data_IF_588589815030
#
_entry.id   IF_588589815030
#
_cell.length_a   1.000
_cell.length_b   1.000
_cell.length_c   1.000
_cell.angle_alpha   90.00
_cell.angle_beta   90.00
_cell.angle_gamma   90.00
#
_symmetry.space_group_name_H-M   'P 1'
#
loop_
_entity.id
_entity.type
_entity.pdbx_description
1 polymer ?
#
# COMPACT_ATOMS: atom_id res chain seq x y z
N UNK A 1 14.14 -26.10 8.70
CA UNK A 1 14.27 -26.44 7.42
C UNK A 1 13.19 -24.81 7.29
N UNK A 2 13.74 -23.83 6.80
CA UNK A 2 12.68 -23.16 6.39
C UNK A 2 12.23 -23.13 5.14
N UNK A 3 11.19 -22.95 4.97
CA UNK A 3 10.13 -22.70 3.41
C UNK A 3 10.02 -21.75 2.72
N UNK A 4 10.14 -21.69 1.67
CA UNK A 4 9.78 -20.33 0.71
C UNK A 4 8.51 -20.88 -0.09
N UNK A 5 7.34 -20.64 -0.29
CA UNK A 5 6.04 -21.21 -1.04
C UNK A 5 5.81 -19.98 -2.23
N UNK A 6 6.09 -19.99 -3.12
CA UNK A 6 5.99 -19.45 -4.25
C UNK A 6 4.74 -19.59 -5.28
N UNK A 7 3.59 -18.27 -5.01
CA UNK A 7 2.68 -18.33 -5.43
C UNK A 7 2.56 -17.34 -6.76
N UNK A 8 2.13 -18.40 -8.07
CA UNK A 8 2.06 -17.57 -9.36
C UNK A 8 0.42 -17.49 -9.60
N UNK A 9 0.06 -16.54 -10.41
CA UNK A 9 -1.15 -16.47 -10.81
C UNK A 9 -0.76 -15.69 -11.96
N UNK A 10 -1.25 -15.84 -13.49
CA UNK A 10 -1.86 -15.14 -14.85
C UNK A 10 -3.08 -15.72 -15.18
N UNK A 11 -3.96 -15.48 -14.93
CA UNK A 11 -5.47 -15.37 -15.42
C UNK A 11 -5.55 -15.34 -16.68
N UNK A 12 -6.03 -15.65 -17.73
CA UNK A 12 -6.40 -15.91 -19.57
C UNK A 12 -6.94 -14.67 -19.68
N UNK A 13 -7.30 -13.62 -18.83
CA UNK A 13 -7.81 -12.20 -19.55
C UNK A 13 -7.00 -11.30 -19.35
N UNK A 14 -5.55 -11.46 -19.04
CA UNK A 14 -4.35 -10.24 -18.71
C UNK A 14 -2.99 -10.61 -19.32
N UNK A 15 -2.28 -10.12 -19.51
CA UNK A 15 -1.20 -9.56 -20.17
C UNK A 15 -0.19 -10.66 -19.50
N UNK A 16 0.51 -11.53 -20.81
CA UNK A 16 1.22 -13.22 -19.69
C UNK A 16 2.71 -12.61 -19.53
N UNK A 17 2.47 -12.65 -18.25
CA UNK A 17 3.92 -12.62 -17.30
C UNK A 17 4.45 -13.77 -17.77
N UNK A 18 5.96 -13.75 -17.53
CA UNK A 18 6.84 -14.75 -17.42
C UNK A 18 7.57 -15.17 -16.61
N UNK A 19 6.65 -15.54 -15.64
CA UNK A 19 6.49 -16.16 -14.27
C UNK A 19 7.25 -17.15 -13.99
N UNK A 20 7.31 -17.97 -14.66
CA UNK A 20 7.78 -19.52 -14.99
C UNK A 20 10.11 -18.87 -15.62
N UNK A 21 10.21 -17.53 -15.84
CA UNK A 21 11.63 -17.16 -15.66
C UNK A 21 12.25 -16.56 -14.35
N UNK A 22 11.45 -15.84 -13.80
CA UNK A 22 10.97 -15.82 -11.96
C UNK A 22 11.55 -16.76 -11.47
N UNK A 23 10.48 -17.92 -11.43
CA UNK A 23 10.71 -18.64 -10.95
C UNK A 23 12.33 -19.74 -10.81
N UNK A 24 12.63 -19.97 -12.29
CA UNK A 24 13.93 -20.74 -12.49
C UNK A 24 14.86 -19.70 -11.80
N UNK A 25 15.08 -18.46 -11.91
CA UNK A 25 16.18 -17.77 -11.46
C UNK A 25 16.41 -17.94 -9.78
N UNK A 26 14.71 -17.56 -9.15
CA UNK A 26 15.13 -17.92 -7.64
C UNK A 26 15.33 -19.38 -7.57
N UNK A 27 15.27 -20.61 -7.85
CA UNK A 27 15.46 -21.56 -8.01
C UNK A 27 17.06 -21.95 -8.24
N UNK A 28 17.76 -21.35 -9.21
CA UNK A 28 18.90 -21.49 -9.77
C UNK A 28 19.70 -20.63 -8.57
N UNK A 29 19.38 -19.57 -8.15
CA UNK A 29 20.27 -19.07 -6.62
C UNK A 29 19.91 -20.23 -5.47
N UNK A 30 19.02 -20.88 -5.22
CA UNK A 30 19.19 -21.78 -4.24
C UNK A 30 19.99 -22.45 -4.37
N UNK A 31 19.78 -23.68 -5.66
CA UNK A 31 21.04 -24.47 -6.17
C UNK A 31 22.35 -24.42 -6.26
N UNK A 32 22.91 -22.64 -6.58
CA UNK A 32 24.37 -22.42 -6.43
C UNK A 32 24.62 -22.02 -4.69
N UNK A 33 23.26 -22.29 -3.60
CA UNK A 33 23.64 -21.80 -2.40
C UNK A 33 24.53 -22.97 -1.56
N UNK A 34 25.24 -22.43 -0.92
CA UNK A 34 26.14 -23.01 0.04
C UNK A 34 25.42 -23.32 1.17
N UNK A 35 24.13 -23.26 1.34
CA UNK A 35 23.65 -23.54 2.98
C UNK A 35 22.15 -23.84 1.96
N UNK A 36 22.24 -24.33 0.95
CA UNK A 36 20.56 -24.49 0.31
C UNK A 36 19.53 -25.85 1.31
N UNK A 37 20.52 -26.50 2.02
CA UNK A 37 19.68 -27.63 2.50
C UNK A 37 18.98 -27.19 4.04
N UNK A 38 19.31 -26.13 3.81
CA UNK A 38 18.65 -25.23 5.02
C UNK A 38 16.91 -24.49 4.33
N UNK A 39 17.23 -24.67 3.25
CA UNK A 39 15.78 -24.20 2.49
C UNK A 39 15.11 -24.94 1.61
N UNK A 40 13.76 -24.96 1.11
CA UNK A 40 12.73 -25.43 0.95
C UNK A 40 12.48 -24.64 -0.32
N UNK A 41 12.02 -24.94 -1.40
CA UNK A 41 11.25 -23.75 -2.62
C UNK A 41 10.17 -24.81 -2.82
N UNK A 42 9.01 -24.90 -2.60
CA UNK A 42 7.89 -25.05 -3.32
C UNK A 42 6.84 -23.89 -3.95
N UNK A 43 6.87 -24.43 -4.94
CA UNK A 43 6.06 -23.74 -6.32
C UNK A 43 4.28 -24.50 -6.61
N UNK A 44 3.71 -23.06 -6.91
CA UNK A 44 2.19 -23.55 -7.09
C UNK A 44 1.99 -22.13 -8.18
N UNK A 45 1.52 -22.94 -9.22
CA UNK A 45 1.26 -22.49 -10.12
C UNK A 45 -0.59 -22.44 -10.35
N UNK A 46 -1.00 -21.21 -11.24
CA UNK A 46 -2.51 -21.20 -11.90
C UNK A 46 -2.60 -20.67 -9.75
N UNK A 47 -2.48 -19.98 -9.24
CA UNK A 47 -3.05 -20.13 -7.71
C UNK A 47 -4.49 -19.78 -8.05
N UNK A 48 -5.41 -20.41 -7.97
CA UNK A 48 -6.91 -19.86 -7.34
C UNK A 48 -6.66 -19.15 -6.15
N UNK A 49 -8.47 -18.25 -5.68
CA UNK A 49 -8.56 -17.95 -4.92
C UNK A 49 -8.43 -19.03 -3.55
N UNK A 50 -9.82 -19.85 -3.99
CA UNK A 50 -10.01 -21.45 -3.12
C UNK A 50 -8.92 -21.93 -2.41
N UNK A 51 -7.60 -22.19 -3.23
CA UNK A 51 -6.37 -22.49 -2.97
C UNK A 51 -6.04 -22.23 -2.18
N UNK A 52 -5.62 -20.84 -2.01
CA UNK A 52 -4.86 -20.13 -0.88
C UNK A 52 -4.63 -20.53 0.52
N UNK A 53 -6.14 -20.55 1.15
CA UNK A 53 -5.63 -21.62 2.57
C UNK A 53 -5.41 -22.55 2.58
N UNK A 54 -5.68 -23.58 1.97
CA UNK A 54 -5.66 -24.92 1.72
C UNK A 54 -3.49 -25.28 1.85
N UNK A 55 -3.13 -24.20 0.77
CA UNK A 55 -1.87 -24.30 0.41
C UNK A 55 -1.16 -23.47 1.56
N UNK A 56 -1.54 -23.03 2.33
CA UNK A 56 -0.81 -22.75 3.85
C UNK A 56 -0.77 -22.82 4.54
N UNK A 57 -2.07 -23.72 5.12
CA UNK A 57 -2.14 -25.00 5.97
C UNK A 57 -0.99 -25.85 5.95
N UNK A 58 -1.47 -26.85 4.12
CA UNK A 58 -0.52 -27.57 3.99
C UNK A 58 1.18 -27.48 4.26
N UNK A 59 1.52 -26.22 3.51
CA UNK A 59 2.62 -25.93 3.69
C UNK A 59 3.33 -25.46 4.55
N UNK A 60 2.65 -24.99 5.23
CA UNK A 60 3.26 -23.97 6.67
C UNK A 60 4.47 -23.16 6.54
N UNK A 61 4.57 -22.22 5.18
CA UNK A 61 6.05 -21.43 4.97
C UNK A 61 6.28 -20.71 5.58
N UNK A 62 7.65 -20.20 5.79
CA UNK A 62 8.17 -19.01 6.60
C UNK A 62 8.32 -17.93 6.08
N UNK A 63 8.33 -17.86 4.16
CA UNK A 63 8.12 -17.14 3.26
C UNK A 63 7.07 -17.44 2.26
N UNK A 64 6.50 -16.71 1.64
CA UNK A 64 5.33 -16.47 0.83
C UNK A 64 6.01 -15.57 -0.05
N UNK A 65 5.72 -15.99 -1.00
CA UNK A 65 6.12 -14.94 -2.24
C UNK A 65 5.07 -15.22 -3.38
N UNK A 66 4.18 -14.10 -3.52
CA UNK A 66 3.93 -13.80 -4.83
C UNK A 66 4.26 -13.22 -6.13
N UNK A 67 4.19 -13.94 -7.13
CA UNK A 67 4.47 -13.36 -8.64
C UNK A 67 3.11 -13.34 -9.25
N UNK A 68 2.54 -12.32 -9.80
CA UNK A 68 1.37 -11.81 -11.03
C UNK A 68 1.20 -10.49 -10.93
N UNK A 69 -0.06 -10.28 -11.54
CA UNK A 69 -0.97 -9.29 -11.29
C UNK A 69 -1.09 -8.43 -9.95
N UNK A 70 -0.90 -6.95 -10.40
CA UNK A 70 -1.66 -5.95 -9.15
C UNK A 70 -2.25 -4.60 -9.82
N UNK A 71 -3.06 -4.41 -9.32
CA UNK A 71 -4.09 -3.35 -9.62
C UNK A 71 -4.10 -2.44 -9.21
N UNK A 72 -2.95 -2.07 -8.38
CA UNK A 72 -3.14 -1.20 -6.87
C UNK A 72 -4.52 -1.12 -5.44
N UNK A 73 -5.22 -0.98 -5.55
CA UNK A 73 -5.94 -1.08 -3.87
C UNK A 73 -6.95 -1.46 -4.62
N UNK A 74 -7.40 -2.11 -5.81
CA UNK A 74 -8.35 -3.10 -6.21
C UNK A 74 -7.93 -4.56 -5.88
N UNK A 75 -6.47 -4.70 -5.63
CA UNK A 75 -5.94 -6.26 -5.08
C UNK A 75 -4.90 -6.91 -6.08
N UNK A 76 -4.39 -7.99 -5.61
CA UNK A 76 -3.85 -8.92 -6.10
C UNK A 76 -4.67 -10.28 -7.19
N UNK A 77 -4.29 -10.18 -8.80
CA UNK A 77 -4.96 -10.95 -9.33
C UNK A 77 -4.54 -12.43 -9.50
N UNK A 78 -5.72 -13.13 -9.33
CA UNK A 78 -5.86 -14.77 -9.08
C UNK A 78 -6.81 -15.49 -9.90
N UNK A 79 -6.50 -16.35 -9.98
CA UNK A 79 -7.80 -17.00 -10.86
C UNK A 79 -8.73 -17.67 -9.82
N UNK A 80 -9.79 -17.69 -10.76
CA UNK A 80 -10.93 -18.43 -10.82
C UNK A 80 -11.60 -19.96 -10.86
N UNK A 81 -12.52 -20.30 -10.54
CA UNK A 81 -12.63 -21.76 -11.62
C UNK A 81 -12.65 -21.74 -12.93
N UNK A 82 -12.88 -20.99 -13.37
CA UNK A 82 -12.58 -20.59 -14.83
C UNK A 82 -11.42 -20.44 -15.60
N UNK A 83 -10.09 -20.05 -14.19
CA UNK A 83 -9.15 -19.17 -14.71
C UNK A 83 -9.12 -18.00 -14.91
N UNK A 84 -10.06 -17.24 -14.91
CA UNK A 84 -10.43 -16.04 -15.11
C UNK A 84 -9.83 -14.76 -14.06
N UNK A 85 -9.38 -13.99 -14.19
CA UNK A 85 -9.10 -13.08 -13.05
C UNK A 85 -9.80 -12.58 -12.22
N UNK A 86 -9.56 -12.86 -10.81
CA UNK A 86 -10.06 -12.74 -9.35
C UNK A 86 -9.67 -12.04 -8.34
N UNK A 87 -9.83 -10.71 -8.37
CA UNK A 87 -9.44 -9.41 -7.32
C UNK A 87 -9.57 -10.27 -6.12
N UNK A 88 -8.12 -10.28 -5.14
CA UNK A 88 -8.02 -10.78 -3.86
C UNK A 88 -7.62 -8.79 -3.21
N UNK A 89 -8.48 -8.82 -2.47
CA UNK A 89 -8.42 -7.42 -1.48
C UNK A 89 -7.60 -7.38 -1.15
N UNK A 90 -7.02 -5.90 -0.41
CA UNK A 90 -5.74 -5.64 0.68
C UNK A 90 -6.17 -6.42 2.05
N UNK A 91 -8.06 -5.93 2.44
CA UNK A 91 -8.81 -6.59 3.37
C UNK A 91 -8.31 -8.22 3.59
N UNK A 92 -8.75 -9.02 2.40
CA UNK A 92 -8.93 -10.45 2.33
C UNK A 92 -7.43 -10.89 2.84
N UNK A 93 -6.80 -10.12 2.21
CA UNK A 93 -5.04 -10.65 2.12
C UNK A 93 -4.44 -10.51 3.66
N UNK A 94 -4.77 -9.53 4.30
CA UNK A 94 -4.58 -8.90 5.31
C UNK A 94 -4.85 -10.48 6.52
N UNK A 95 -6.37 -10.43 6.22
CA UNK A 95 -7.14 -11.39 7.21
C UNK A 95 -6.62 -12.87 7.20
N UNK A 96 -6.23 -13.03 5.73
CA UNK A 96 -5.48 -14.39 5.85
C UNK A 96 -4.75 -14.61 6.27
N UNK A 97 -3.39 -13.51 6.48
CA UNK A 97 -1.96 -13.58 6.88
C UNK A 97 -2.10 -13.62 8.36
N UNK A 98 -3.18 -12.84 8.87
CA UNK A 98 -3.53 -12.77 10.43
C UNK A 98 -3.73 -13.90 10.89
N UNK A 99 -4.14 -15.01 10.13
CA UNK A 99 -4.35 -16.66 10.51
C UNK A 99 -3.22 -17.05 10.75
N UNK A 100 -1.88 -17.45 9.57
CA UNK A 100 -0.79 -17.64 9.71
C UNK A 100 0.29 -16.70 10.07
N UNK A 101 0.00 -15.92 11.22
CA UNK A 101 1.04 -14.45 11.35
C UNK A 101 2.03 -15.37 12.63
N UNK A 102 2.22 -16.48 13.06
CA UNK A 102 2.68 -17.32 13.35
C UNK A 102 4.24 -17.69 12.86
N UNK A 103 3.10 -18.33 11.83
CA UNK A 103 4.13 -19.50 10.56
C UNK A 103 5.19 -18.43 9.88
N UNK A 104 4.49 -17.58 9.36
CA UNK A 104 4.99 -16.68 8.00
C UNK A 104 5.96 -15.59 8.47
N UNK A 105 6.68 -15.59 8.24
CA UNK A 105 8.19 -14.51 8.97
C UNK A 105 8.16 -13.03 7.76
N UNK A 106 8.10 -13.71 6.40
CA UNK A 106 8.08 -12.78 5.36
C UNK A 106 7.15 -12.38 3.80
N UNK A 107 6.63 -11.82 3.57
CA UNK A 107 5.41 -12.04 2.61
C UNK A 107 6.21 -10.82 1.30
N UNK A 108 6.55 -11.72 0.00
CA UNK A 108 7.04 -11.36 -1.15
C UNK A 108 6.09 -10.92 -2.06
N UNK A 109 5.39 -9.47 -2.32
CA UNK A 109 4.64 -9.33 -3.35
C UNK A 109 5.31 -8.82 -4.72
N UNK A 110 6.10 -9.56 -5.75
CA UNK A 110 6.23 -9.32 -6.97
C UNK A 110 5.22 -9.18 -7.75
N UNK A 111 4.15 -8.09 -7.93
CA UNK A 111 3.02 -7.68 -8.24
C UNK A 111 2.81 -6.03 -8.07
N UNK A 112 2.56 -4.76 -9.45
CA UNK A 112 2.25 -3.60 -9.79
C UNK A 112 1.72 -3.15 -8.67
N UNK A 113 2.02 -2.17 -8.37
CA UNK A 113 0.98 -1.18 -7.20
C UNK A 113 0.81 -1.96 -5.59
N UNK A 114 1.36 -2.95 -5.70
CA UNK A 114 0.77 -3.94 -4.05
C UNK A 114 1.53 -3.10 -3.44
N UNK A 115 1.99 -2.11 -2.83
CA UNK A 115 2.02 -1.17 -1.70
C UNK A 115 0.80 -1.25 -1.06
N UNK A 116 -0.41 -1.01 -1.22
CA UNK A 116 -1.59 -1.00 -0.38
C UNK A 116 -1.47 -2.62 0.65
N UNK A 117 -1.77 -3.51 -0.41
CA UNK A 117 -1.54 -4.74 -0.02
C UNK A 117 -0.38 -5.64 1.53
N UNK A 118 0.91 -5.10 0.86
CA UNK A 118 1.76 -4.76 1.88
C UNK A 118 1.69 -3.97 3.06
N UNK A 119 1.40 -2.68 3.13
CA UNK A 119 0.65 -1.74 4.26
C UNK A 119 -0.61 -3.51 5.35
N UNK A 120 -1.03 -3.69 4.41
CA UNK A 120 -1.96 -4.10 5.23
C UNK A 120 -1.70 -5.70 6.07
N UNK A 121 -0.65 -6.44 5.21
CA UNK A 121 -0.44 -7.53 5.15
C UNK A 121 0.00 -7.06 6.39
N UNK A 122 1.44 -6.03 6.68
CA UNK A 122 2.14 -5.74 7.39
C UNK A 122 1.79 -5.47 9.03
N UNK A 123 -0.03 -5.49 8.79
CA UNK A 123 -0.75 -5.19 10.31
C UNK A 123 -0.14 -6.56 11.24
N UNK A 124 0.00 -7.28 10.53
CA UNK A 124 0.01 -9.11 10.96
C UNK A 124 1.71 -9.39 10.64
N UNK A 125 2.01 -9.40 9.09
CA UNK A 125 3.56 -10.17 9.20
C UNK A 125 4.70 -8.90 9.18
N UNK A 126 5.35 -9.37 10.17
CA UNK A 126 6.77 -8.27 10.86
C UNK A 126 7.64 -8.17 9.30
N UNK A 127 7.76 -8.55 8.10
CA UNK A 127 8.78 -8.03 6.65
C UNK A 127 7.52 -8.54 5.41
N UNK A 128 6.81 -7.42 4.77
CA UNK A 128 6.18 -7.63 3.61
C UNK A 128 7.01 -6.41 2.97
N UNK A 129 7.40 -7.09 1.26
CA UNK A 129 7.66 -6.86 0.34
C UNK A 129 6.81 -6.24 -0.57
N UNK A 130 6.51 -5.53 -1.73
CA UNK A 130 5.60 -4.41 -2.03
C UNK A 130 6.35 -3.62 -3.45
N UNK A 131 5.37 -3.18 -4.40
CA UNK A 131 5.72 -2.13 -5.03
C UNK A 131 5.19 -1.36 -5.18
N UNK A 132 5.35 -0.12 -4.75
CA UNK A 132 4.85 1.66 -5.23
C UNK A 132 4.31 1.86 -6.43
N UNK A 133 4.45 1.46 -7.19
CA UNK A 133 4.40 1.53 -8.79
C UNK A 133 3.92 0.54 -9.55
N UNK A 134 4.16 0.03 -11.03
CA UNK A 134 4.11 -0.51 -12.07
C UNK A 134 5.82 -0.92 -12.37
N UNK A 135 5.87 -2.38 -12.52
CA UNK A 135 7.51 -2.98 -12.10
C UNK A 135 7.31 -3.71 -13.35
N UNK A 136 8.48 -3.63 -14.46
CA UNK A 136 9.28 -4.56 -15.56
C UNK A 136 9.60 -5.69 -15.00
N UNK A 137 9.11 -7.00 -15.52
CA UNK A 137 9.85 -7.99 -16.10
C UNK A 137 11.25 -8.09 -15.14
N UNK A 138 12.21 -7.37 -15.64
CA UNK A 138 13.63 -7.23 -16.25
C UNK A 138 13.88 -7.29 -14.55
N UNK A 139 12.96 -6.07 -13.62
CA UNK A 139 13.38 -5.60 -12.87
C UNK A 139 12.92 -6.13 -11.48
N UNK A 140 11.16 -6.95 -11.69
CA UNK A 140 10.87 -7.64 -11.11
C UNK A 140 11.92 -9.32 -10.71
N UNK A 141 12.44 -9.72 -11.83
CA UNK A 141 13.16 -10.77 -12.36
C UNK A 141 14.54 -10.89 -11.26
N UNK A 142 15.53 -9.81 -11.41
CA UNK A 142 16.66 -9.32 -10.43
C UNK A 142 16.55 -8.96 -9.35
N UNK A 143 15.51 -8.36 -8.96
CA UNK A 143 15.14 -7.84 -7.50
C UNK A 143 14.81 -8.72 -6.74
N UNK A 144 14.27 -9.98 -7.14
CA UNK A 144 14.10 -11.44 -6.60
C UNK A 144 14.80 -12.51 -6.22
N UNK A 145 16.11 -12.72 -7.47
CA UNK A 145 17.41 -12.86 -7.42
C UNK A 145 18.52 -12.26 -6.42
N UNK A 146 18.16 -11.20 -6.66
CA UNK A 146 18.85 -10.58 -5.44
C UNK A 146 18.65 -10.62 -4.09
N UNK A 147 17.06 -10.19 -3.96
CA UNK A 147 16.40 -10.97 -2.18
C UNK A 147 17.25 -12.54 -1.80
N UNK A 148 16.90 -13.64 -2.51
CA UNK A 148 16.45 -14.51 -2.25
C UNK A 148 18.16 -15.50 -2.35
N UNK A 149 19.58 -14.41 -3.11
CA UNK A 149 20.76 -14.89 -3.08
C UNK A 149 21.48 -14.36 -1.68
N UNK A 150 21.11 -12.97 -1.14
CA UNK A 150 21.38 -12.75 0.00
C UNK A 150 20.87 -13.59 1.09
N UNK A 151 19.45 -13.96 1.01
CA UNK A 151 18.65 -14.69 2.15
C UNK A 151 19.22 -15.74 2.35
N UNK A 152 19.65 -16.62 1.33
CA UNK A 152 20.51 -17.78 1.17
C UNK A 152 21.49 -17.41 1.47
N UNK A 153 22.33 -16.94 1.45
CA UNK A 153 23.61 -15.93 2.05
C UNK A 153 23.45 -16.11 3.90
N UNK A 154 22.20 -15.91 3.93
CA UNK A 154 22.41 -15.78 5.65
C UNK A 154 22.03 -14.21 6.30
N UNK A 155 21.79 -13.97 5.18
CA UNK A 155 21.34 -11.96 5.50
C UNK A 155 19.97 -12.00 6.13
N UNK A 156 20.13 -11.31 6.95
CA UNK A 156 18.60 -10.62 7.14
C UNK A 156 17.38 -10.01 6.18
N UNK A 157 16.24 -10.10 6.50
CA UNK A 157 14.92 -10.30 5.12
C UNK A 157 15.58 -8.43 5.04
N UNK A 158 15.31 -7.62 5.67
CA UNK A 158 15.80 -6.22 5.61
C UNK A 158 17.54 -6.12 4.65
N UNK A 159 18.18 -6.84 4.79
CA UNK A 159 19.54 -6.81 4.23
C UNK A 159 19.05 -6.99 3.22
N UNK A 160 18.05 -7.99 2.68
CA UNK A 160 17.86 -9.23 1.70
C UNK A 160 17.02 -8.30 0.14
N UNK A 161 16.41 -7.21 1.13
CA UNK A 161 15.68 -6.31 0.95
C UNK A 161 16.95 -5.16 -0.61
N UNK A 162 17.89 -4.25 0.51
CA UNK A 162 18.92 -3.77 0.08
C UNK A 162 19.95 -4.59 -1.32
N UNK A 163 20.11 -5.67 -0.94
CA UNK A 163 20.41 -6.72 -2.03
C UNK A 163 19.77 -6.76 -3.36
N UNK A 164 18.31 -6.84 -3.02
CA UNK A 164 17.60 -6.83 -3.77
C UNK A 164 17.36 -5.45 -5.13
N UNK A 165 17.23 -4.62 -4.37
CA UNK A 165 17.38 -3.13 -5.13
C UNK A 165 19.04 -2.82 -5.63
N UNK A 166 20.01 -3.13 -4.88
CA UNK A 166 21.45 -3.12 -5.38
C UNK A 166 21.18 -3.45 -6.81
N UNK A 167 20.63 -5.36 -6.76
CA UNK A 167 20.54 -5.97 -8.09
C UNK A 167 19.94 -5.49 -9.32
N UNK A 168 18.61 -4.90 -9.48
CA UNK A 168 18.40 -4.03 -10.01
C UNK A 168 19.54 -2.55 -10.86
N UNK A 169 19.87 -2.29 -9.92
CA UNK A 169 21.06 -0.95 -10.43
C UNK A 169 22.18 -1.56 -10.96
N UNK A 170 22.53 -2.52 -9.90
CA UNK A 170 23.82 -2.63 -11.26
C UNK A 170 23.74 -3.31 -12.74
N UNK A 171 22.51 -3.37 -12.75
CA UNK A 171 21.92 -4.26 -14.38
C UNK A 171 21.68 -2.63 -15.08
N UNK A 172 21.63 -1.50 -14.43
CA UNK A 172 21.24 0.31 -14.96
C UNK A 172 19.90 0.02 -15.20
N UNK A 173 19.01 -0.67 -14.05
CA UNK A 173 17.42 -0.57 -15.39
C UNK A 173 16.67 0.32 -13.90
N UNK A 174 16.17 1.31 -14.28
CA UNK A 174 15.63 2.70 -13.79
C UNK A 174 14.62 2.36 -12.48
N UNK A 175 14.43 1.42 -12.18
CA UNK A 175 13.39 1.11 -10.98
C UNK A 175 13.79 0.26 -9.62
N UNK A 176 14.77 0.83 -9.16
CA UNK A 176 15.53 0.10 -7.79
C UNK A 176 14.57 0.66 -6.81
N UNK A 177 13.81 1.74 -6.80
CA UNK A 177 12.63 2.21 -5.90
C UNK A 177 11.52 1.89 -5.82
N UNK A 178 11.12 0.93 -7.24
CA UNK A 178 10.17 0.46 -6.81
C UNK A 178 9.52 -0.40 -5.64
N UNK A 179 10.50 -1.39 -5.55
CA UNK A 179 10.22 -2.03 -4.10
C UNK A 179 10.12 -1.75 -3.06
N UNK A 180 9.40 -2.05 -2.60
CA UNK A 180 8.99 -0.92 -0.85
C UNK A 180 9.43 -1.93 0.32
N UNK A 181 9.86 -1.88 1.61
CA UNK A 181 9.73 -2.44 2.94
C UNK A 181 9.20 -2.15 3.62
N UNK A 182 8.18 -2.72 4.11
CA UNK A 182 7.46 -2.79 5.29
C UNK A 182 8.01 -3.57 6.28
N UNK A 183 8.60 -3.59 7.64
CA UNK A 183 9.41 -3.74 8.64
C UNK A 183 9.39 -3.22 9.50
N UNK A 184 9.19 -4.24 10.99
CA UNK A 184 9.40 -4.13 12.02
C UNK A 184 10.12 -5.40 13.09
N UNK A 185 10.51 -4.76 13.85
CA UNK A 185 11.30 -5.86 14.82
C UNK A 185 10.57 -6.01 16.12
N UNK A 186 10.08 -7.10 15.75
CA UNK A 186 8.90 -8.01 16.84
C UNK A 186 10.15 -8.19 18.16
N UNK A 187 10.14 -7.61 19.28
CA UNK A 187 10.41 -8.93 20.34
C UNK A 187 10.00 -9.78 20.25
N UNK A 188 10.22 -11.13 19.82
CA UNK A 188 9.58 -12.38 19.70
C UNK A 188 9.80 -12.72 21.70
N UNK A 189 8.80 -12.44 22.50
CA UNK A 189 8.91 -12.90 24.07
C UNK A 189 8.67 -15.09 23.32
N UNK A 190 9.76 -15.24 23.48
CA UNK A 190 10.19 -16.31 23.94
C UNK A 190 9.17 -17.27 25.36
N UNK A 191 8.25 -18.05 24.77
CA UNK A 191 7.45 -18.54 25.89
C UNK A 191 8.52 -18.99 27.13
N UNK A 192 8.53 -17.70 28.07
CA UNK A 192 9.25 -18.54 29.47
C UNK A 192 8.35 -19.81 29.54
N UNK A 193 9.79 -21.18 29.74
CA UNK A 193 9.18 -21.93 30.51
C UNK A 193 8.42 -21.64 32.00
N UNK A 194 7.26 -22.25 31.69
CA UNK A 194 6.32 -22.19 33.05
C UNK A 194 6.82 -22.96 34.10
N UNK A 195 7.60 -21.85 35.17
CA UNK A 195 7.89 -21.91 36.54
C UNK A 195 7.07 -22.14 37.56
N UNK A 196 6.48 -22.93 37.96
CA UNK A 196 5.52 -23.20 39.07
C UNK A 196 5.20 -21.89 39.77
N UNK A 197 4.17 -21.82 40.10
CA UNK A 197 3.25 -20.99 40.83
C UNK A 197 3.77 -20.62 41.81
N UNK A 198 3.78 -20.12 43.32
CA UNK A 198 3.39 -20.61 44.45
C UNK A 198 2.33 -18.82 44.70
N UNK A 199 1.78 -19.59 45.62
CA UNK A 199 0.38 -19.38 45.71
C UNK A 199 0.26 -17.44 46.51
N UNK A 200 -0.99 -16.86 46.48
CA UNK A 200 -1.29 -15.62 46.32
C UNK A 200 -1.10 -14.90 48.06
N UNK A 201 -0.78 -13.74 47.98
CA UNK A 201 -0.89 -13.12 49.32
C UNK A 201 -1.82 -11.51 49.15
N UNK A 202 -2.72 -11.60 49.48
CA UNK A 202 -3.43 -10.33 49.09
C UNK A 202 -3.02 -9.10 50.10
N UNK A 203 -2.85 -8.00 49.18
CA UNK A 203 -3.00 -6.92 49.87
C UNK A 203 -4.19 -6.19 48.93
N UNK A 204 -4.79 -5.54 49.28
CA UNK A 204 -5.74 -3.78 48.94
C UNK A 204 -5.39 -3.24 48.75
N UNK A 205 -4.97 -1.85 47.77
CA UNK A 205 -4.74 -0.69 48.21
C UNK A 205 -5.41 0.08 47.41
N UNK A 206 -5.92 0.96 47.73
CA UNK A 206 -7.14 1.91 47.18
C UNK A 206 -6.53 2.75 45.99
N UNK A 207 -7.63 3.11 44.46
CA UNK A 207 -7.30 3.72 43.65
C UNK A 207 -7.73 5.44 44.15
N UNK A 208 -6.96 6.67 43.70
CA UNK A 208 -8.09 7.47 43.56
C UNK A 208 -8.92 8.36 42.51
N UNK A 209 -9.55 8.49 42.43
CA UNK A 209 -10.50 9.24 41.68
C UNK A 209 -10.31 9.54 40.11
N UNK A 210 -11.15 8.75 38.84
CA UNK A 210 -11.66 9.23 37.74
C UNK A 210 -10.76 10.80 37.32
N UNK A 211 -9.83 11.08 36.45
CA UNK A 211 -9.46 11.73 35.65
C UNK A 211 -10.11 11.77 34.60
N UNK A 212 -10.93 12.50 33.57
CA UNK A 212 -11.41 12.60 32.54
C UNK A 212 -10.35 12.64 31.01
N UNK A 213 -9.87 11.09 31.02
CA UNK A 213 -9.13 10.73 29.72
C UNK A 213 -9.19 11.05 28.39
N UNK A 214 -10.10 12.27 27.71
CA UNK A 214 -10.32 12.77 26.58
C UNK A 214 -9.17 12.31 26.00
N UNK A 215 -9.15 11.94 25.00
CA UNK A 215 -7.68 12.28 23.52
C UNK A 215 -8.84 12.96 22.56
N UNK A 216 -8.30 14.42 22.54
CA UNK A 216 -8.88 15.06 21.14
C UNK A 216 -7.78 15.01 20.36
N UNK A 217 -7.68 14.48 19.12
CA UNK A 217 -6.70 14.60 17.52
C UNK A 217 -6.95 15.16 16.83
N UNK A 218 -6.76 16.49 16.52
CA UNK A 218 -6.88 17.25 15.59
C UNK A 218 -5.76 16.86 14.13
N UNK A 219 -6.24 16.74 12.56
CA UNK A 219 -5.96 16.21 11.89
C UNK A 219 -6.47 14.93 10.91
N UNK A 220 -5.98 14.51 10.08
CA UNK A 220 -5.77 13.30 9.05
C UNK A 220 -5.93 11.99 9.90
N UNK A 221 -7.06 11.04 9.88
CA UNK A 221 -6.92 9.58 10.19
C UNK A 221 -7.13 8.80 9.15
N UNK A 222 -5.89 8.24 8.59
CA UNK A 222 -5.65 6.99 7.80
C UNK A 222 -6.02 5.74 8.08
N UNK A 223 -7.29 4.76 8.60
CA UNK A 223 -7.80 3.59 9.40
C UNK A 223 -7.98 3.84 10.56
N UNK A 224 -9.08 3.14 10.99
CA UNK A 224 -9.53 3.36 12.06
C UNK A 224 -9.24 1.92 13.04
N UNK A 225 -8.23 2.02 13.56
CA UNK A 225 -8.03 1.32 15.13
C UNK A 225 -7.79 2.12 16.53
N UNK A 226 -9.34 2.87 17.27
CA UNK A 226 -8.85 3.37 18.53
C UNK A 226 -8.96 2.33 19.64
N UNK A 227 -7.87 1.21 20.13
CA UNK A 227 -7.86 0.83 21.10
C UNK A 227 -7.98 1.31 22.44
N UNK A 228 -9.22 1.52 22.95
CA UNK A 228 -9.50 1.63 24.26
C UNK A 228 -9.49 0.56 25.53
N UNK A 229 -9.04 0.65 26.38
CA UNK A 229 -9.46 0.04 27.62
C UNK A 229 -10.74 0.08 28.46
N UNK A 230 -11.05 -0.81 28.86
CA UNK A 230 -12.50 -1.02 29.50
C UNK A 230 -13.36 0.30 29.69
N UNK A 231 -14.41 0.38 29.60
CA UNK A 231 -15.62 1.14 29.54
C UNK A 231 -15.24 2.62 28.99
N UNK A 232 -14.02 2.37 27.88
CA UNK A 232 -14.43 4.13 27.41
C UNK A 232 -15.39 4.32 25.97
N UNK A 233 -15.58 5.39 25.70
CA UNK A 233 -16.54 5.49 24.63
C UNK A 233 -15.64 6.45 23.32
N UNK A 234 -14.99 5.89 22.01
CA UNK A 234 -14.83 6.34 21.28
C UNK A 234 -15.75 6.66 20.07
N UNK A 235 -15.82 8.18 19.90
CA UNK A 235 -16.69 8.27 18.87
C UNK A 235 -15.82 8.72 17.80
N UNK A 236 -16.20 8.44 16.37
CA UNK A 236 -15.38 8.84 15.28
C UNK A 236 -17.07 9.36 14.03
N UNK A 237 -16.06 10.98 14.11
CA UNK A 237 -16.82 11.81 12.80
C UNK A 237 -16.31 11.30 11.70
N UNK A 238 -16.71 10.70 10.93
CA UNK A 238 -16.67 10.61 9.31
C UNK A 238 -17.55 11.72 8.92
N UNK A 239 -16.58 12.49 8.01
CA UNK A 239 -17.49 13.69 7.19
C UNK A 239 -17.01 13.17 5.02
N UNK A 240 -18.56 12.66 5.52
CA UNK A 240 -18.75 11.81 3.98
C UNK A 240 -18.94 13.33 3.09
N UNK A 241 -18.71 13.21 2.13
CA UNK A 241 -19.27 14.56 1.25
C UNK A 241 -20.01 13.79 0.07
N UNK A 242 -20.95 14.43 -0.10
CA UNK A 242 -21.66 14.08 -1.17
C UNK A 242 -21.07 15.29 -2.26
N UNK A 243 -20.82 14.70 -3.71
CA UNK A 243 -20.05 15.49 -4.76
C UNK A 243 -21.72 16.07 -5.07
N UNK A 244 -21.60 17.31 -5.50
CA UNK A 244 -22.84 17.99 -6.81
C UNK A 244 -23.09 17.15 -7.89
N UNK A 245 -24.07 17.18 -8.66
CA UNK A 245 -24.15 16.51 -10.34
C UNK A 245 -23.19 17.32 -11.17
N UNK A 246 -22.19 16.82 -12.09
CA UNK A 246 -21.44 16.58 -12.61
C UNK A 246 -21.38 18.10 -13.57
N UNK A 247 -22.78 17.95 -14.00
CA UNK A 247 -23.69 18.93 -14.92
C UNK A 247 -23.98 20.63 -14.04
N UNK A 248 -24.19 20.40 -12.78
CA UNK A 248 -24.19 22.15 -12.65
C UNK A 248 -22.89 22.89 -11.80
N UNK A 249 -21.88 22.34 -12.30
CA UNK A 249 -20.70 22.70 -11.78
C UNK A 249 -20.03 24.27 -12.82
N UNK A 250 -20.07 25.39 -12.42
CA UNK A 250 -19.37 25.87 -13.18
C UNK A 250 -18.28 25.80 -12.70
N UNK A 251 -17.27 25.31 -13.73
CA UNK A 251 -15.99 25.30 -14.00
C UNK A 251 -14.66 26.31 -13.87
N UNK A 252 -15.06 27.44 -14.51
CA UNK A 252 -14.30 28.34 -14.88
C UNK A 252 -14.50 29.00 -13.08
N UNK A 253 -15.22 29.44 -12.31
CA UNK A 253 -15.46 30.14 -11.56
C UNK A 253 -15.11 29.39 -10.21
N UNK A 254 -15.05 27.91 -10.69
CA UNK A 254 -14.34 27.18 -9.23
C UNK A 254 -12.65 27.08 -9.41
N UNK A 255 -12.20 27.25 -10.70
CA UNK A 255 -10.78 27.27 -10.94
C UNK A 255 -10.48 28.50 -10.75
N UNK A 256 -11.20 30.00 -10.74
CA UNK A 256 -10.79 31.65 -10.72
C UNK A 256 -10.50 31.22 -8.86
N UNK A 257 -11.37 30.93 -8.06
CA UNK A 257 -11.18 30.50 -6.69
C UNK A 257 -10.25 30.00 -6.19
N UNK A 258 -10.10 28.79 -6.75
CA UNK A 258 -9.14 27.92 -6.70
C UNK A 258 -7.20 28.63 -6.99
N UNK A 259 -7.49 29.46 -7.78
CA UNK A 259 -6.44 30.43 -7.94
C UNK A 259 -6.02 31.66 -6.77
N UNK A 260 -7.45 32.27 -6.78
CA UNK A 260 -7.34 33.28 -5.70
C UNK A 260 -6.83 32.25 -4.21
N UNK A 261 -7.25 31.44 -4.18
CA UNK A 261 -6.62 31.17 -2.95
C UNK A 261 -5.64 30.25 -2.72
N UNK A 262 -4.42 30.42 -3.94
CA UNK A 262 -2.96 29.57 -4.37
C UNK A 262 -2.50 30.88 -4.12
N UNK A 263 -2.81 32.12 -4.86
CA UNK A 263 -1.93 33.07 -4.72
C UNK A 263 -2.10 33.77 -3.16
N UNK A 264 -3.34 33.15 -2.35
CA UNK A 264 -2.98 33.61 -0.54
C UNK A 264 -2.08 33.06 0.30
N UNK A 265 -1.52 32.00 -0.49
CA UNK A 265 -0.68 30.78 0.41
C UNK A 265 0.78 31.21 -0.26
N UNK A 266 1.70 31.86 0.30
CA UNK A 266 3.12 31.91 -0.21
C UNK A 266 4.08 30.86 -0.63
N UNK A 267 4.00 30.27 -1.81
CA UNK A 267 4.80 29.17 -2.09
C UNK A 267 6.03 29.05 -2.71
N UNK A 268 7.45 28.51 -2.54
CA UNK A 268 8.52 28.99 -3.06
C UNK A 268 8.24 28.46 -4.59
N UNK A 269 7.42 27.34 -4.46
CA UNK A 269 7.34 26.91 -5.97
C UNK A 269 5.80 27.62 -6.97
N UNK A 270 5.58 29.21 -6.57
CA UNK A 270 4.23 29.77 -6.91
C UNK A 270 4.12 30.20 -9.19
N UNK A 271 5.23 29.81 -8.63
CA UNK A 271 5.93 30.26 -10.36
C UNK A 271 4.74 28.51 -11.34
N UNK A 272 5.31 27.35 -10.72
CA UNK A 272 4.52 26.17 -11.42
C UNK A 272 3.49 25.91 -10.96
N UNK A 273 3.05 26.12 -9.60
CA UNK A 273 1.42 26.79 -9.60
C UNK A 273 0.57 27.08 -10.38
N UNK A 274 1.26 28.62 -11.01
CA UNK A 274 0.46 29.41 -12.08
C UNK A 274 0.61 28.93 -13.66
N UNK A 275 1.70 28.38 -13.52
CA UNK A 275 2.16 27.40 -14.93
C UNK A 275 1.25 25.71 -14.93
N UNK A 276 1.21 25.60 -14.61
CA UNK A 276 -0.07 24.28 -14.24
C UNK A 276 -1.40 25.05 -14.43
N UNK A 277 -1.82 25.83 -13.78
CA UNK A 277 -3.46 26.32 -13.51
C UNK A 277 -3.71 27.45 -15.24
N UNK A 278 -2.64 28.12 -15.39
CA UNK A 278 -2.36 28.31 -17.33
C UNK A 278 -3.01 26.97 -17.91
N UNK A 279 -1.99 26.05 -17.60
CA UNK A 279 -2.66 24.92 -18.84
C UNK A 279 -4.07 24.62 -18.35
N UNK A 280 -4.24 24.26 -17.59
CA UNK A 280 -6.23 24.00 -17.37
C UNK A 280 -6.89 25.24 -17.90
N UNK A 281 -6.52 26.30 -17.85
CA UNK A 281 -6.97 27.60 -17.96
C UNK A 281 -7.48 27.25 -19.99
N UNK A 282 -5.83 26.89 -20.43
CA UNK A 282 -5.89 27.19 -21.61
C UNK A 282 -6.77 26.11 -22.62
N UNK A 283 -6.59 25.13 -21.80
CA UNK A 283 -7.53 23.35 -22.00
C UNK A 283 -9.09 23.82 -22.14
N UNK A 284 -9.41 24.67 -20.57
CA UNK A 284 -10.99 25.20 -20.80
C UNK A 284 -11.03 26.08 -21.99
N UNK A 285 -10.75 26.59 -22.72
CA UNK A 285 -10.77 27.59 -23.94
C UNK A 285 -11.30 26.83 -25.34
N UNK A 286 -10.86 25.06 -24.95
CA UNK A 286 -10.97 24.61 -26.34
C UNK A 286 -12.74 24.37 -26.70
N UNK A 287 -13.33 23.74 -27.54
CA UNK A 287 -14.72 24.05 -27.84
C UNK A 287 -15.00 22.55 -27.00
N UNK A 288 -14.38 21.55 -26.71
CA UNK A 288 -14.14 20.32 -26.43
C UNK A 288 -13.22 20.02 -25.22
N UNK A 289 -13.12 20.75 -24.15
CA UNK A 289 -12.12 20.13 -22.91
C UNK A 289 -11.82 18.77 -22.85
N UNK A 290 -10.22 18.65 -22.80
CA UNK A 290 -10.24 17.12 -22.28
C UNK A 290 -10.02 16.90 -21.02
N UNK A 291 -10.62 16.26 -20.24
CA UNK A 291 -10.78 15.98 -18.29
C UNK A 291 -9.66 15.61 -18.28
N UNK A 292 -9.12 14.76 -18.74
CA UNK A 292 -7.93 13.89 -18.56
C UNK A 292 -6.87 14.96 -18.53
N UNK A 293 -6.09 15.62 -19.54
CA UNK A 293 -5.34 17.05 -19.28
C UNK A 293 -5.98 17.94 -18.45
N UNK A 294 -6.92 18.59 -17.78
CA UNK A 294 -7.49 19.11 -17.13
C UNK A 294 -7.26 18.91 -15.80
N UNK A 295 -7.30 17.55 -15.36
CA UNK A 295 -7.25 16.63 -13.93
C UNK A 295 -5.81 16.37 -13.97
N UNK A 296 -4.74 16.37 -14.78
CA UNK A 296 -3.58 15.97 -14.83
C UNK A 296 -2.62 17.08 -14.70
N UNK A 297 -2.80 18.42 -15.31
CA UNK A 297 -2.29 19.98 -14.77
C UNK A 297 -3.13 20.28 -13.63
N UNK A 298 -4.09 19.60 -12.87
CA UNK A 298 -4.37 20.00 -11.54
C UNK A 298 -3.71 19.35 -11.03
N UNK A 299 -4.07 18.13 -11.06
CA UNK A 299 -2.81 17.27 -9.68
C UNK A 299 -1.44 17.74 -9.81
N UNK A 300 -0.73 18.20 -10.66
CA UNK A 300 0.33 18.77 -10.38
C UNK A 300 0.37 20.75 -9.97
N UNK A 301 -0.61 21.22 -10.10
CA UNK A 301 -0.74 22.29 -9.50
C UNK A 301 -1.02 21.95 -8.07
N UNK A 302 -1.95 21.12 -7.62
CA UNK A 302 -1.82 20.92 -6.39
C UNK A 302 -0.17 19.89 -5.32
N UNK A 303 0.16 19.31 -6.42
CA UNK A 303 1.31 18.49 -5.68
C UNK A 303 2.63 19.69 -5.21
N UNK A 304 2.40 20.73 -6.04
CA UNK A 304 3.52 22.06 -5.91
C UNK A 304 2.61 22.98 -4.19
N UNK A 305 1.40 22.87 -4.72
CA UNK A 305 1.02 23.64 -3.77
C UNK A 305 0.79 22.75 -2.44
N UNK A 306 0.61 21.71 -2.02
CA UNK A 306 1.71 21.15 -0.83
C UNK A 306 1.71 21.67 -0.14
N UNK A 307 3.42 21.98 -0.65
CA UNK A 307 4.53 22.15 -0.36
C UNK A 307 4.41 23.86 0.29
N UNK A 308 3.54 24.71 -0.31
CA UNK A 308 3.18 26.08 0.60
C UNK A 308 3.20 26.28 1.64
N UNK A 309 3.73 26.91 2.75
CA UNK A 309 3.37 27.46 4.08
C UNK A 309 1.98 28.23 4.18
N UNK A 310 1.17 27.87 4.94
CA UNK A 310 -0.45 27.58 4.88
C UNK A 310 -1.76 26.81 4.58
N UNK A 311 -0.66 25.90 3.47
CA UNK A 311 -1.61 25.05 2.69
C UNK A 311 -2.20 24.18 3.42
N UNK A 312 -2.26 23.87 4.74
CA UNK A 312 -3.43 23.26 6.01
C UNK A 312 -4.08 24.18 6.04
N UNK A 313 -4.50 25.65 6.62
CA UNK A 313 -5.10 26.32 6.88
C UNK A 313 -6.62 26.60 5.58
N UNK A 314 -5.44 26.63 4.74
CA UNK A 314 -6.46 26.58 3.42
C UNK A 314 -7.41 25.72 3.07
N UNK A 315 -7.29 24.30 3.62
CA UNK A 315 -8.14 23.10 3.53
C UNK A 315 -9.54 23.83 3.20
N UNK A 316 -10.43 23.87 4.48
CA UNK A 316 -10.96 23.89 4.96
C UNK A 316 -12.06 25.09 3.60
N UNK A 317 -11.27 25.97 2.72
CA UNK A 317 -11.78 26.77 1.87
C UNK A 317 -11.54 26.24 0.71
N UNK A 318 -10.76 25.01 0.25
CA UNK A 318 -10.24 24.62 -0.85
C UNK A 318 -11.11 23.37 -0.94
N UNK A 319 -11.43 22.48 0.31
CA UNK A 319 -12.83 21.70 0.23
C UNK A 319 -13.61 21.86 -0.68
N UNK A 320 -14.64 22.50 -0.16
CA UNK A 320 -15.47 22.82 -1.32
C UNK A 320 -15.57 22.64 -2.78
N UNK A 321 -14.61 23.83 -3.27
CA UNK A 321 -14.37 23.92 -4.43
C UNK A 321 -13.35 22.65 -5.57
N UNK A 322 -12.86 21.62 -4.45
CA UNK A 322 -12.23 20.86 -5.10
C UNK A 322 -13.66 19.16 -4.97
N UNK A 323 -14.57 19.74 -4.38
CA UNK A 323 -15.76 18.67 -4.33
C UNK A 323 -16.28 19.32 -6.00
N UNK A 324 -16.32 20.12 -6.02
CA UNK A 324 -17.34 20.40 -7.06
C UNK A 324 -16.22 20.37 -8.82
N UNK A 325 -15.48 20.61 -8.33
CA UNK A 325 -14.04 20.16 -9.79
C UNK A 325 -13.68 18.81 -9.87
N UNK A 326 -13.66 18.16 -8.94
CA UNK A 326 -13.54 16.85 -9.47
C UNK A 326 -14.82 15.82 -9.16
N UNK A 327 -15.89 16.76 -9.34
CA UNK A 327 -17.04 16.11 -10.00
C UNK A 327 -16.77 16.14 -11.31
N UNK A 328 -16.80 17.62 -11.79
CA UNK A 328 -16.84 17.68 -13.29
C UNK A 328 -15.70 16.86 -13.84
N UNK A 329 -14.72 16.73 -13.30
CA UNK A 329 -13.64 15.75 -14.21
C UNK A 329 -13.95 14.01 -13.64
N UNK A 330 -14.71 13.90 -12.87
CA UNK A 330 -15.36 12.65 -13.06
C UNK A 330 -14.47 11.56 -11.92
N UNK A 331 -15.16 10.60 -12.07
CA UNK A 331 -14.61 9.13 -11.09
C UNK A 331 -12.92 9.23 -10.94
N UNK A 332 -12.24 9.18 -12.10
CA UNK A 332 -11.11 8.70 -12.59
C UNK A 332 -10.05 9.72 -11.73
N UNK A 333 -10.69 11.02 -11.49
CA UNK A 333 -10.08 12.05 -10.59
C UNK A 333 -10.44 12.44 -9.09
N UNK A 334 -11.10 11.34 -8.54
CA UNK A 334 -11.84 11.18 -7.45
C UNK A 334 -10.53 11.07 -6.13
N UNK A 335 -9.50 10.90 -6.75
CA UNK A 335 -7.81 10.70 -5.76
C UNK A 335 -7.26 12.37 -5.44
N UNK A 336 -7.85 13.34 -6.28
CA UNK A 336 -7.78 14.68 -5.90
C UNK A 336 -8.25 14.94 -4.74
N UNK A 337 -9.36 14.39 -4.07
CA UNK A 337 -9.76 14.99 -2.59
C UNK A 337 -9.23 14.50 -1.58
N UNK A 338 -8.24 13.19 -1.96
CA UNK A 338 -7.52 13.50 -0.71
C UNK A 338 -6.61 14.01 -0.67
N UNK A 339 -5.77 14.94 -1.72
CA UNK A 339 -5.18 16.23 -0.97
C UNK A 339 -5.44 17.51 -0.30
N UNK A 340 -7.27 17.61 -0.16
CA UNK A 340 -7.60 18.34 0.65
C UNK A 340 -8.70 17.44 1.65
N UNK A 341 -8.08 16.49 2.62
CA UNK A 341 -8.53 15.33 3.47
C UNK A 341 -10.46 15.20 3.35
N UNK A 342 -10.52 15.04 2.19
CA UNK A 342 -11.96 14.40 1.88
C UNK A 342 -12.40 13.32 0.66
N UNK A 343 -12.73 12.41 1.81
CA UNK A 343 -12.76 11.02 1.12
C UNK A 343 -14.60 10.50 0.46
N UNK A 344 -14.21 10.05 -0.76
CA UNK A 344 -15.85 10.00 -1.29
C UNK A 344 -16.22 8.87 -0.84
N UNK A 345 -17.38 8.60 -0.31
CA UNK A 345 -18.43 7.27 -0.04
C UNK A 345 -18.64 6.71 -1.57
N UNK A 346 -17.98 5.56 -1.58
CA UNK A 346 -18.63 4.91 -3.08
C UNK A 346 -19.48 3.63 -2.53
#
# INVERSE_FOLDING_TARGET
>A
MKRILILTANPKNTDKLRLDEEVREIQAVLDQSRVRDRFEIVTRWAVRVDDLQAILLDQQPQVVHFSGHGLGTPGLALENEAGQMQLVSSKALAGLFQLFQADVECVFLNACYSEAQAEAIHQHIDCVVGMNQAVGDRAAINFARGFYRSLCAGKSYEESFEFGCNAIDLKGIPEASTPILKHRKRLRETPSPLLSTPEPKSQEERMPSHQNRSVSIGGNMTGSVIQTGDRNTASVQFHQTTLPPAGSVDINAELKALRDLFTQMHSPDQRKIDNALADVEDELKKPQPDKAEVGQALERAFNYAQKAEGFSAAIEKLQPRMTKVVSWLGENWYKLLSVVRLGVGI
#
